data_IF_135625260523
#
_entry.id   IF_135625260523
#
_cell.length_a   1.000
_cell.length_b   1.000
_cell.length_c   1.000
_cell.angle_alpha   90.00
_cell.angle_beta   90.00
_cell.angle_gamma   90.00
#
_symmetry.space_group_name_H-M   'P 1'
#
loop_
_entity.id
_entity.type
_entity.pdbx_description
1 polymer ?
#
# COMPACT_ATOMS: atom_id res chain seq x y z
N UNK A 1 15.97 -3.26 -16.84
CA UNK A 1 15.55 -4.62 -15.54
C UNK A 1 14.17 -4.76 -15.51
N UNK A 2 13.95 -6.04 -16.09
CA UNK A 2 12.62 -7.11 -16.11
C UNK A 2 11.70 -6.70 -14.95
N UNK A 3 12.08 -7.07 -13.66
CA UNK A 3 11.56 -6.73 -12.49
C UNK A 3 11.44 -5.25 -12.18
N UNK A 4 12.05 -4.59 -12.53
CA UNK A 4 11.58 -3.33 -12.22
C UNK A 4 10.44 -2.80 -12.74
N UNK A 5 10.92 -2.43 -14.41
CA UNK A 5 10.02 -2.92 -15.70
C UNK A 5 8.15 -3.57 -15.10
N UNK A 6 8.47 -4.71 -14.50
CA UNK A 6 7.29 -5.64 -14.13
C UNK A 6 6.54 -4.56 -12.91
N UNK A 7 7.80 -3.97 -11.88
CA UNK A 7 6.77 -3.27 -10.67
C UNK A 7 6.37 -1.74 -11.32
N UNK A 8 7.18 -1.13 -12.32
CA UNK A 8 6.65 -0.09 -12.78
C UNK A 8 5.40 0.25 -13.21
N UNK A 9 4.70 -1.18 -14.33
CA UNK A 9 4.00 -1.36 -14.38
C UNK A 9 2.84 -1.15 -13.66
N UNK A 10 2.88 -2.01 -12.71
CA UNK A 10 2.12 -2.47 -11.44
C UNK A 10 1.69 -1.47 -10.69
N UNK A 11 2.67 -0.64 -11.01
CA UNK A 11 2.87 0.62 -9.77
C UNK A 11 1.57 2.05 -10.56
N UNK A 12 1.59 1.73 -12.30
CA UNK A 12 0.95 3.02 -12.81
C UNK A 12 -0.67 2.22 -12.78
N UNK A 13 -0.46 0.65 -13.24
CA UNK A 13 -1.61 0.40 -12.63
C UNK A 13 -2.61 0.72 -12.01
N UNK A 14 -2.07 0.91 -10.42
CA UNK A 14 -2.62 0.84 -9.47
C UNK A 14 -2.80 2.36 -8.88
N UNK A 15 -2.16 3.52 -9.88
CA UNK A 15 -2.34 4.89 -9.68
C UNK A 15 -1.20 5.23 -8.71
N UNK A 16 -0.17 4.82 -8.45
CA UNK A 16 0.06 4.57 -6.93
C UNK A 16 1.33 6.13 -7.65
N UNK A 17 1.57 6.97 -6.55
CA UNK A 17 2.93 7.54 -7.03
C UNK A 17 4.16 7.15 -6.98
N UNK A 18 5.00 7.72 -6.84
CA UNK A 18 6.68 7.47 -7.16
C UNK A 18 7.07 6.09 -6.06
N UNK A 19 6.45 7.16 -4.45
CA UNK A 19 6.31 6.57 -3.49
C UNK A 19 5.22 6.49 -2.42
N UNK A 20 4.79 5.49 -1.79
CA UNK A 20 3.82 5.38 -1.08
C UNK A 20 3.97 3.85 -0.22
N UNK A 21 3.47 4.55 1.03
CA UNK A 21 3.11 3.92 2.23
C UNK A 21 1.67 2.66 1.68
N UNK A 22 2.22 1.31 2.86
CA UNK A 22 1.67 0.45 2.67
C UNK A 22 -0.08 0.61 2.84
N UNK A 23 -0.16 1.66 3.91
CA UNK A 23 -1.51 2.36 3.73
C UNK A 23 -2.57 2.72 2.33
N UNK A 24 -1.62 3.82 1.88
CA UNK A 24 -1.33 4.38 0.87
C UNK A 24 -1.92 3.38 -0.85
N UNK A 25 -1.11 2.27 -0.62
CA UNK A 25 -1.48 1.20 -1.77
C UNK A 25 -2.44 0.30 -1.34
N UNK A 26 -2.75 -0.29 0.20
CA UNK A 26 -4.11 -0.91 -0.05
C UNK A 26 -4.94 0.01 -0.32
N UNK A 27 -5.38 1.13 -0.11
CA UNK A 27 -6.15 2.18 -0.21
C UNK A 27 -6.79 2.23 -1.70
N UNK A 28 -5.33 2.62 -2.60
CA UNK A 28 -5.34 2.82 -3.66
C UNK A 28 -6.07 1.34 -4.57
N UNK A 29 -5.66 0.16 -4.32
CA UNK A 29 -6.19 -1.10 -4.53
C UNK A 29 -7.98 -1.11 -4.88
N UNK A 30 -8.15 -0.85 -3.26
CA UNK A 30 -9.28 -1.21 -2.85
C UNK A 30 -10.50 -0.32 -3.73
N UNK A 31 -9.69 1.02 -3.40
CA UNK A 31 -10.82 2.23 -4.37
C UNK A 31 -10.79 1.03 -5.81
N UNK A 32 -9.65 0.92 -6.63
CA UNK A 32 -9.88 0.61 -8.11
C UNK A 32 -11.00 -1.01 -7.87
N UNK A 33 -10.74 -1.47 -7.18
CA UNK A 33 -11.16 -2.59 -7.03
C UNK A 33 -12.72 -2.22 -7.18
N UNK A 34 -13.30 -1.80 -6.13
CA UNK A 34 -14.63 -1.22 -6.26
C UNK A 34 -14.78 -0.67 -7.39
N UNK A 35 -14.56 0.27 -8.37
CA UNK A 35 -14.75 0.46 -9.53
C UNK A 35 -14.38 0.00 -10.10
N UNK A 36 -14.11 -1.31 -10.21
CA UNK A 36 -14.34 -2.23 -11.78
C UNK A 36 -14.73 -3.32 -11.74
N UNK A 37 -15.29 -3.25 -10.51
CA UNK A 37 -15.91 -4.88 -9.66
C UNK A 37 -16.99 -4.90 -10.83
N UNK A 38 -17.02 -6.36 -11.37
CA UNK A 38 -17.74 -6.67 -12.50
C UNK A 38 -19.49 -6.66 -11.80
N UNK A 39 -19.93 -6.69 -10.90
CA UNK A 39 -21.20 -6.38 -10.20
C UNK A 39 -21.90 -4.73 -10.80
N UNK A 40 -21.07 -3.76 -10.68
CA UNK A 40 -20.61 -2.64 -10.50
C UNK A 40 -21.02 -2.42 -12.35
N UNK A 41 -20.47 -3.12 -12.89
CA UNK A 41 -20.12 -3.01 -14.37
C UNK A 41 -21.03 -3.89 -15.14
N UNK A 42 -22.15 -3.16 -15.50
CA UNK A 42 -23.47 -3.64 -16.31
C UNK A 42 -23.27 -3.74 -18.07
N UNK A 43 -22.66 -2.59 -18.10
CA UNK A 43 -22.52 -2.23 -19.24
C UNK A 43 -21.20 -3.13 -20.47
N UNK A 44 -20.32 -3.55 -19.72
CA UNK A 44 -19.39 -4.16 -20.04
C UNK A 44 -18.72 -5.12 -18.78
N UNK A 45 -19.03 -6.33 -18.64
CA UNK A 45 -18.86 -7.03 -17.42
C UNK A 45 -17.82 -7.61 -17.80
N UNK A 46 -17.04 -7.79 -19.23
CA UNK A 46 -16.02 -8.84 -19.61
C UNK A 46 -14.83 -7.69 -19.17
N UNK A 47 -14.93 -6.60 -19.76
CA UNK A 47 -13.73 -5.34 -19.54
C UNK A 47 -13.29 -5.33 -18.38
N UNK A 48 -14.69 -5.25 -17.08
CA UNK A 48 -14.12 -5.11 -15.79
C UNK A 48 -13.83 -6.47 -15.48
N UNK A 49 -14.47 -7.50 -15.71
CA UNK A 49 -13.39 -8.78 -15.19
C UNK A 49 -12.19 -8.65 -15.76
N UNK A 50 -11.69 -8.44 -16.78
CA UNK A 50 -10.35 -8.49 -17.13
C UNK A 50 -9.59 -7.36 -16.51
N UNK A 51 -10.21 -5.88 -16.34
CA UNK A 51 -9.38 -4.89 -15.22
C UNK A 51 -9.02 -5.54 -13.86
N UNK A 52 -10.05 -6.19 -13.55
CA UNK A 52 -9.80 -6.83 -11.97
C UNK A 52 -8.79 -7.69 -11.75
N UNK A 53 -8.33 -8.61 -13.07
CA UNK A 53 -7.68 -9.60 -12.89
C UNK A 53 -6.57 -9.02 -13.15
N UNK A 54 -6.13 -7.78 -13.69
CA UNK A 54 -4.97 -6.94 -13.92
C UNK A 54 -4.74 -5.96 -12.24
N UNK A 55 -5.54 -5.67 -11.82
CA UNK A 55 -5.87 -5.19 -10.74
C UNK A 55 -5.08 -6.08 -9.73
N UNK A 56 -5.30 -7.20 -9.37
CA UNK A 56 -5.17 -8.32 -8.49
C UNK A 56 -3.58 -9.00 -9.13
N UNK A 57 -3.44 -8.86 -10.04
CA UNK A 57 -2.16 -9.52 -10.85
C UNK A 57 -1.03 -8.07 -10.26
N UNK A 58 -1.15 -7.18 -10.03
CA UNK A 58 -0.60 -5.48 -10.11
C UNK A 58 -0.46 -5.74 -8.53
N UNK A 59 -1.51 -5.81 -7.46
CA UNK A 59 -1.21 -5.74 -6.62
C UNK A 59 -0.28 -6.71 -5.55
N UNK A 60 -0.53 -8.23 -6.07
CA UNK A 60 0.38 -9.04 -5.64
C UNK A 60 1.74 -8.88 -6.04
N UNK A 61 1.64 -8.23 -7.47
CA UNK A 61 3.21 -7.42 -7.77
C UNK A 61 3.74 -7.26 -6.93
N UNK A 62 3.10 -5.73 -6.45
CA UNK A 62 3.57 -4.50 -5.30
C UNK A 62 3.50 -5.67 -4.44
N UNK A 63 2.82 -5.78 -3.38
CA UNK A 63 3.03 -6.65 -2.25
C UNK A 63 4.39 -7.67 -2.09
N UNK A 64 4.54 -8.40 -3.05
CA UNK A 64 5.46 -8.99 -3.16
C UNK A 64 6.85 -8.39 -3.01
N UNK A 65 7.12 -7.05 -3.60
CA UNK A 65 8.26 -6.07 -3.68
C UNK A 65 8.08 -5.83 -2.15
N UNK A 66 7.31 -5.56 -1.58
CA UNK A 66 7.36 -4.45 -0.53
C UNK A 66 7.90 -5.78 0.73
N UNK A 67 7.43 -6.79 0.35
CA UNK A 67 7.59 -7.88 1.48
C UNK A 67 9.03 -8.40 1.72
N UNK A 68 9.59 -8.14 0.21
CA UNK A 68 11.40 -8.01 0.38
C UNK A 68 12.00 -7.24 0.29
N UNK A 69 11.07 -6.33 1.12
CA UNK A 69 11.80 -4.76 1.23
C UNK A 69 12.73 -4.65 2.43
N UNK A 70 14.28 -4.42 2.71
CA UNK A 70 14.75 -3.89 3.69
C UNK A 70 14.29 -3.03 4.28
N UNK A 71 13.69 -3.14 5.73
CA UNK A 71 13.62 -1.97 6.19
C UNK A 71 14.72 -1.37 7.20
N UNK A 72 15.42 -0.28 7.18
CA UNK A 72 16.54 0.18 8.16
C UNK A 72 15.40 0.91 9.41
N UNK A 73 16.15 0.24 10.24
CA UNK A 73 16.00 0.80 12.29
C UNK A 73 17.18 1.75 12.21
N UNK A 74 17.67 2.07 12.15
CA UNK A 74 18.84 3.07 11.99
C UNK A 74 18.45 4.28 12.31
N UNK A 75 18.90 5.31 13.37
CA UNK A 75 18.54 6.80 13.63
C UNK A 75 18.67 7.53 12.64
N UNK A 76 19.47 7.29 11.83
CA UNK A 76 19.20 8.55 10.48
C UNK A 76 18.21 8.25 9.64
N UNK A 77 17.42 6.64 9.41
CA UNK A 77 16.41 6.15 8.59
C UNK A 77 14.98 7.03 9.04
N UNK A 78 15.02 6.65 10.66
CA UNK A 78 13.91 6.11 11.47
C UNK A 78 13.25 8.21 11.37
N UNK A 79 14.75 9.00 11.74
CA UNK A 79 14.18 10.14 11.93
C UNK A 79 13.47 11.20 10.60
N UNK A 80 13.93 10.54 8.91
CA UNK A 80 13.07 11.13 7.89
C UNK A 80 11.79 10.92 8.13
N UNK A 81 11.07 9.64 8.53
CA UNK A 81 9.35 9.22 8.69
C UNK A 81 8.95 9.54 10.29
N UNK A 82 9.98 9.53 11.14
CA UNK A 82 9.26 10.00 12.51
C UNK A 82 9.63 11.27 12.95
N UNK A 83 9.77 12.51 12.07
CA UNK A 83 10.32 13.81 12.18
C UNK A 83 9.92 14.47 13.50
N UNK A 84 8.93 13.90 14.56
CA UNK A 84 8.57 14.77 15.64
C UNK A 84 7.61 13.69 16.43
N UNK A 85 7.94 14.19 17.63
CA UNK A 85 7.23 13.38 18.61
C UNK A 85 5.45 13.76 18.76
N UNK A 86 4.88 14.44 17.84
CA UNK A 86 3.75 14.83 17.49
C UNK A 86 3.39 13.38 16.74
N UNK A 87 4.19 13.48 15.47
CA UNK A 87 3.96 12.41 14.44
C UNK A 87 3.76 11.04 15.36
N UNK A 88 4.52 10.78 16.22
CA UNK A 88 4.68 9.57 16.36
C UNK A 88 3.52 9.16 17.30
N UNK A 89 3.22 10.13 18.40
CA UNK A 89 1.45 10.13 19.10
C UNK A 89 1.07 10.08 18.14
N UNK A 90 0.39 10.29 17.18
CA UNK A 90 -0.86 10.36 16.24
C UNK A 90 -0.86 8.98 16.48
N UNK A 91 0.70 8.64 15.51
CA UNK A 91 0.42 7.30 14.80
C UNK A 91 0.03 5.90 15.35
N UNK A 92 0.51 6.62 17.05
CA UNK A 92 1.13 4.94 17.67
C UNK A 92 0.42 5.27 19.09
N UNK A 93 0.12 6.68 19.30
CA UNK A 93 -0.50 6.78 20.40
C UNK A 93 -1.67 6.09 20.94
N UNK A 94 -2.55 5.98 19.75
CA UNK A 94 -3.76 5.71 20.33
C UNK A 94 -3.96 4.71 19.35
N UNK A 95 -2.93 3.88 19.29
CA UNK A 95 -2.75 2.35 19.25
C UNK A 95 -2.55 1.25 19.96
N UNK A 96 -4.18 0.33 19.86
CA UNK A 96 -4.45 -0.55 21.21
C UNK A 96 -3.00 -0.95 21.86
N UNK A 97 -2.20 -1.51 21.17
CA UNK A 97 -1.08 -2.33 21.26
C UNK A 97 -0.02 -1.29 21.48
N UNK A 98 0.45 -0.20 21.30
CA UNK A 98 1.01 0.53 21.72
C UNK A 98 0.74 1.05 22.83
N UNK A 99 -0.82 1.77 22.88
CA UNK A 99 -1.41 2.19 24.34
C UNK A 99 -1.03 1.19 25.59
N UNK A 100 -1.29 -0.07 24.88
CA UNK A 100 -1.61 -1.18 25.95
C UNK A 100 0.41 -1.59 26.85
N UNK A 101 1.48 -0.89 25.75
CA UNK A 101 2.58 -1.57 25.91
C UNK A 101 3.05 -0.33 26.69
N UNK A 102 2.48 0.79 27.01
CA UNK A 102 2.75 2.36 27.43
C UNK A 102 2.41 2.16 28.73
N UNK A 103 1.12 1.64 28.85
CA UNK A 103 0.66 1.66 30.42
C UNK A 103 0.66 0.33 31.36
N UNK A 104 1.68 -0.69 30.40
CA UNK A 104 2.67 -1.68 31.23
C UNK A 104 4.27 -0.59 31.73
N UNK A 105 4.18 0.35 31.57
CA UNK A 105 5.67 0.38 32.05
C UNK A 105 5.31 1.91 32.40
#
# INVERSE_FOLDING_TARGET
>A
MKRYQEIHAARTLLELPESATMEEIRSSYRRLIRRWHPDRCKDNPDQCIEMTKKLIAAYETIITYCKHYRYAFTEEEVKKYVSGEDWWMDRFGNDPLWGNLKERN
#
